data_IF_898743368446
#
_entry.id   IF_898743368446
#
_cell.length_a   1.000
_cell.length_b   1.000
_cell.length_c   1.000
_cell.angle_alpha   90.00
_cell.angle_beta   90.00
_cell.angle_gamma   90.00
#
_symmetry.space_group_name_H-M   'P 1'
#
loop_
_entity.id
_entity.type
_entity.pdbx_description
1 polymer ?
#
# COMPACT_ATOMS: atom_id res chain seq x y z
N UNK A 1 -15.53 6.60 -29.61
CA UNK A 1 -15.53 8.28 -29.26
C UNK A 1 -16.97 8.56 -28.93
N UNK A 2 -17.65 9.52 -28.68
CA UNK A 2 -18.66 10.06 -29.06
C UNK A 2 -19.19 9.78 -30.33
N UNK A 3 -20.35 9.35 -31.01
CA UNK A 3 -20.29 9.24 -32.58
C UNK A 3 -21.73 10.00 -32.69
N UNK A 4 -22.42 10.66 -32.24
CA UNK A 4 -23.63 11.36 -32.53
C UNK A 4 -23.87 12.08 -31.12
N UNK A 5 -25.75 12.57 -31.09
CA UNK A 5 -26.29 13.39 -30.17
C UNK A 5 -26.89 12.16 -29.25
N UNK A 6 -27.37 10.97 -29.74
CA UNK A 6 -28.10 10.14 -28.78
C UNK A 6 -26.62 9.11 -28.41
N UNK A 7 -25.32 9.90 -28.25
CA UNK A 7 -24.38 8.74 -27.46
C UNK A 7 -24.37 9.51 -26.08
N UNK A 8 -24.81 7.88 -25.12
CA UNK A 8 -24.88 8.16 -23.94
C UNK A 8 -23.47 8.05 -23.28
N UNK A 9 -22.59 9.11 -23.23
CA UNK A 9 -21.29 9.05 -22.67
C UNK A 9 -21.01 8.44 -20.88
N UNK A 10 -20.29 7.86 -20.85
CA UNK A 10 -19.96 7.43 -19.64
C UNK A 10 -18.98 8.15 -18.55
N UNK A 11 -19.74 8.22 -17.04
CA UNK A 11 -19.22 9.02 -16.41
C UNK A 11 -17.40 9.37 -16.70
N UNK A 12 -16.86 10.33 -16.50
CA UNK A 12 -15.31 10.86 -16.16
C UNK A 12 -14.67 9.69 -15.91
N UNK A 13 -14.98 9.19 -14.47
CA UNK A 13 -13.70 8.11 -14.10
C UNK A 13 -13.69 6.58 -14.82
N UNK A 14 -14.68 6.72 -15.15
CA UNK A 14 -15.16 5.47 -15.98
C UNK A 14 -14.40 4.89 -17.44
N UNK A 15 -14.37 6.19 -17.84
CA UNK A 15 -13.82 6.43 -19.49
C UNK A 15 -12.15 6.85 -18.90
N UNK A 16 -11.93 7.00 -18.00
CA UNK A 16 -10.59 7.27 -17.74
C UNK A 16 -10.06 6.26 -16.72
N UNK A 17 -10.69 4.84 -16.56
CA UNK A 17 -10.13 3.64 -16.19
C UNK A 17 -9.62 3.75 -15.24
N UNK A 18 -10.27 4.42 -13.99
CA UNK A 18 -9.69 4.42 -12.56
C UNK A 18 -10.68 3.99 -11.62
N UNK A 19 -12.45 3.64 -11.84
CA UNK A 19 -13.32 3.51 -11.22
C UNK A 19 -14.10 2.38 -11.23
N UNK A 20 -14.44 1.72 -10.87
CA UNK A 20 -15.49 1.06 -10.53
C UNK A 20 -16.75 1.07 -9.80
N UNK A 21 -17.82 1.53 -10.51
CA UNK A 21 -18.49 2.34 -9.76
C UNK A 21 -19.80 1.34 -9.37
N UNK A 22 -19.85 0.03 -9.43
CA UNK A 22 -20.40 -0.87 -8.77
C UNK A 22 -19.48 -1.59 -7.72
N UNK A 23 -18.84 -1.71 -6.99
CA UNK A 23 -17.71 -1.86 -5.81
C UNK A 23 -17.88 -1.07 -5.51
N UNK A 24 -17.69 0.64 -5.48
CA UNK A 24 -17.44 1.38 -5.26
C UNK A 24 -18.94 2.09 -4.68
N UNK A 25 -20.21 1.94 -5.15
CA UNK A 25 -21.12 1.85 -4.30
C UNK A 25 -21.69 0.75 -3.24
N UNK A 26 -21.12 -0.33 -3.76
CA UNK A 26 -21.44 -1.20 -2.60
C UNK A 26 -20.29 -0.98 -1.12
N UNK A 27 -18.75 -0.40 -1.26
CA UNK A 27 -18.04 0.50 -0.45
C UNK A 27 -18.57 1.22 0.48
N UNK A 28 -19.34 2.06 -0.06
CA UNK A 28 -19.59 3.42 0.15
C UNK A 28 -21.09 3.36 1.31
N UNK A 29 -21.18 2.09 0.60
CA UNK A 29 -22.74 1.67 1.28
C UNK A 29 -22.83 1.08 2.70
N UNK A 30 -21.63 0.94 3.49
CA UNK A 30 -20.86 0.43 4.61
C UNK A 30 -21.05 1.49 5.74
N UNK A 31 -21.31 3.27 5.02
CA UNK A 31 -20.74 3.99 5.84
C UNK A 31 -19.79 4.14 7.09
N UNK A 32 -18.25 3.26 6.48
CA UNK A 32 -17.20 3.67 7.21
C UNK A 32 -16.08 4.17 5.66
N UNK A 33 -14.85 4.56 6.68
CA UNK A 33 -13.79 5.16 6.09
C UNK A 33 -13.42 4.43 5.31
N UNK A 34 -12.81 4.28 4.23
CA UNK A 34 -12.25 3.06 2.61
C UNK A 34 -10.41 3.95 3.23
N UNK A 35 -10.02 2.40 3.55
CA UNK A 35 -8.55 2.24 2.69
C UNK A 35 -8.04 1.93 1.68
N UNK A 36 -8.22 3.38 0.71
CA UNK A 36 -7.77 3.25 -0.35
C UNK A 36 -6.29 2.92 -0.56
N UNK A 37 -5.88 1.75 -0.99
CA UNK A 37 -4.47 1.07 -2.04
C UNK A 37 -4.48 1.25 -3.32
N UNK A 38 -3.42 2.15 -3.54
CA UNK A 38 -2.97 2.43 -5.14
C UNK A 38 -2.02 1.95 -5.39
N UNK A 39 -1.71 0.70 -6.32
CA UNK A 39 -0.36 0.70 -6.98
C UNK A 39 -0.17 1.42 -7.80
N UNK A 40 1.03 2.16 -8.30
CA UNK A 40 1.56 2.51 -9.28
C UNK A 40 3.11 1.80 -9.64
N UNK A 41 3.82 2.20 -10.29
CA UNK A 41 4.91 1.12 -11.18
C UNK A 41 5.77 1.32 -10.09
N UNK A 42 6.15 2.19 -9.21
CA UNK A 42 7.58 2.21 -8.29
C UNK A 42 6.86 2.66 -6.83
N UNK A 43 5.97 2.92 -6.75
CA UNK A 43 5.44 3.68 -5.72
C UNK A 43 4.03 3.68 -4.93
N UNK A 44 4.26 2.70 -3.82
CA UNK A 44 2.20 2.82 -3.11
C UNK A 44 1.96 4.05 -2.80
N UNK A 45 0.51 3.58 -2.55
CA UNK A 45 -0.39 5.44 -2.09
C UNK A 45 -1.04 4.50 -1.43
N UNK A 46 -1.33 4.94 -0.10
CA UNK A 46 -2.62 4.39 0.73
C UNK A 46 -3.27 5.55 1.63
N UNK A 47 -4.58 5.68 1.44
CA UNK A 47 -5.26 6.84 2.02
C UNK A 47 -6.09 6.20 2.72
N UNK A 48 -6.53 6.95 4.04
CA UNK A 48 -8.15 6.86 4.53
C UNK A 48 -9.08 7.79 4.08
N UNK A 49 -10.60 7.12 3.79
CA UNK A 49 -11.43 8.37 3.06
C UNK A 49 -12.33 7.83 3.34
N UNK A 50 -12.96 9.42 3.65
CA UNK A 50 -14.68 9.25 4.44
C UNK A 50 -15.05 9.91 2.78
N UNK A 51 -16.37 9.23 2.40
CA UNK A 51 -17.03 10.06 1.49
C UNK A 51 -17.96 11.53 1.81
N UNK A 52 -18.39 12.31 0.97
CA UNK A 52 -19.07 13.16 1.10
C UNK A 52 -19.93 13.49 -0.48
N UNK A 53 -20.78 14.39 -0.20
CA UNK A 53 -21.53 13.99 -1.47
C UNK A 53 -21.06 15.38 -2.58
N UNK A 54 -20.59 16.73 -1.69
CA UNK A 54 -19.25 17.09 -2.60
C UNK A 54 -18.01 16.52 -2.66
N UNK A 55 -17.23 15.94 -2.98
CA UNK A 55 -15.84 15.34 -2.72
C UNK A 55 -15.82 13.92 -1.53
N UNK A 56 -14.53 13.54 -2.10
CA UNK A 56 -14.36 12.34 -0.72
C UNK A 56 -13.42 13.21 -0.21
N UNK A 57 -13.26 12.75 1.12
CA UNK A 57 -12.71 13.62 2.04
C UNK A 57 -11.60 12.50 2.43
N UNK A 58 -10.33 13.37 1.99
CA UNK A 58 -8.78 12.13 2.77
C UNK A 58 -8.75 12.88 4.66
N UNK A 59 -8.99 11.61 5.12
CA UNK A 59 -8.49 11.70 6.40
C UNK A 59 -6.78 11.80 6.84
N UNK A 60 -6.39 10.87 6.37
CA UNK A 60 -5.11 10.53 6.51
C UNK A 60 -4.63 9.56 5.28
N UNK A 61 -3.24 9.77 4.29
CA UNK A 61 -2.81 9.36 3.80
C UNK A 61 -0.80 9.21 4.16
N UNK A 62 -0.64 8.16 3.22
CA UNK A 62 0.64 7.87 3.54
C UNK A 62 1.37 7.33 1.73
N UNK A 63 2.56 7.83 1.52
CA UNK A 63 2.67 7.75 0.14
C UNK A 63 4.46 7.02 0.62
N UNK A 64 4.68 5.58 -0.30
CA UNK A 64 5.97 4.97 0.09
C UNK A 64 7.50 5.53 0.13
N UNK A 65 7.47 6.83 -1.28
CA UNK A 65 8.56 7.66 -1.20
C UNK A 65 9.01 8.31 0.48
N UNK A 66 8.05 8.46 1.47
CA UNK A 66 7.59 9.55 2.70
C UNK A 66 8.29 8.64 3.68
N UNK A 67 8.73 6.97 3.13
CA UNK A 67 9.06 5.66 4.01
C UNK A 67 10.79 6.00 4.73
N UNK A 68 11.32 6.92 3.66
CA UNK A 68 12.65 7.23 3.67
C UNK A 68 12.68 8.09 4.73
N UNK A 69 11.93 9.21 5.23
CA UNK A 69 12.07 9.49 6.35
C UNK A 69 12.32 8.93 7.88
N UNK A 70 11.81 7.44 8.11
CA UNK A 70 11.73 6.85 9.16
C UNK A 70 13.21 5.91 8.81
N UNK A 71 14.33 5.60 8.01
CA UNK A 71 15.11 5.10 7.60
C UNK A 71 14.94 3.65 6.58
N UNK A 72 13.64 3.75 6.00
CA UNK A 72 13.17 2.71 4.94
C UNK A 72 14.51 2.95 3.48
N UNK A 73 15.53 1.90 3.69
CA UNK A 73 16.25 1.99 2.31
C UNK A 73 16.00 1.05 0.93
N UNK A 74 15.06 0.70 1.16
CA UNK A 74 14.51 -0.34 0.18
C UNK A 74 13.68 0.31 -1.00
N UNK A 75 13.01 -0.63 -1.97
CA UNK A 75 12.47 -0.21 -3.20
C UNK A 75 11.44 0.13 -2.66
N UNK A 76 10.52 1.37 -3.24
CA UNK A 76 9.28 2.04 -2.50
C UNK A 76 8.04 1.31 -3.58
N UNK A 77 8.06 0.55 -4.40
CA UNK A 77 7.19 -0.54 -4.72
C UNK A 77 7.48 -1.83 -4.90
N UNK A 78 8.27 -2.64 -4.03
CA UNK A 78 7.93 -4.31 -3.27
C UNK A 78 6.94 -4.22 -2.97
N UNK A 79 6.86 -5.32 -1.77
CA UNK A 79 5.79 -6.11 -1.18
C UNK A 79 5.91 -5.16 0.51
N UNK A 80 7.15 -5.60 0.55
CA UNK A 80 7.59 -4.78 2.03
C UNK A 80 7.24 -3.20 1.99
N UNK A 81 7.53 -2.16 1.24
CA UNK A 81 7.53 -0.92 1.22
C UNK A 81 5.54 -0.53 1.44
N UNK A 82 4.81 -1.66 1.25
CA UNK A 82 3.17 -2.05 0.71
C UNK A 82 3.03 -1.69 2.13
N UNK A 83 3.15 -2.75 2.57
CA UNK A 83 2.89 -3.50 4.35
C UNK A 83 3.54 -1.95 4.78
N UNK A 84 4.88 -1.29 4.89
CA UNK A 84 5.24 -0.32 5.48
C UNK A 84 4.74 1.39 5.54
N UNK A 85 3.73 1.29 4.17
CA UNK A 85 3.44 2.83 3.73
C UNK A 85 2.02 2.61 4.63
N UNK A 86 0.91 1.35 4.51
CA UNK A 86 -0.31 1.16 5.11
C UNK A 86 -0.51 1.23 6.74
N UNK A 87 1.27 0.72 6.95
CA UNK A 87 1.25 0.91 8.75
C UNK A 87 1.35 2.11 9.14
N UNK A 88 2.09 3.11 8.16
CA UNK A 88 2.28 4.47 8.77
C UNK A 88 0.41 4.99 8.11
N UNK A 89 0.64 4.79 7.27
CA UNK A 89 -1.03 5.30 7.08
C UNK A 89 -2.07 5.30 8.64
N UNK A 90 -2.08 4.05 8.46
CA UNK A 90 -2.79 3.53 9.85
C UNK A 90 -2.73 4.36 11.40
N UNK A 91 -1.48 4.03 11.83
CA UNK A 91 -0.65 5.12 12.99
C UNK A 91 -1.88 7.13 12.71
N UNK A 92 -1.20 7.38 11.26
CA UNK A 92 -1.59 8.60 11.41
C UNK A 92 -3.33 8.50 11.30
N UNK A 93 -4.29 7.11 11.19
CA UNK A 93 -5.52 7.74 11.08
C UNK A 93 -6.02 7.38 12.28
N UNK A 94 -5.41 6.32 13.07
CA UNK A 94 -5.83 6.31 14.45
C UNK A 94 -5.81 7.52 15.46
N UNK A 95 -4.04 8.24 15.42
CA UNK A 95 -4.49 9.63 15.52
C UNK A 95 -4.85 10.42 15.32
N UNK A 96 -6.41 10.39 13.93
CA UNK A 96 -7.16 11.07 13.96
C UNK A 96 -8.48 10.48 14.68
N UNK A 97 -8.44 9.52 15.65
CA UNK A 97 -9.82 8.79 15.85
C UNK A 97 -10.33 7.74 14.92
N UNK A 98 -9.94 7.74 13.93
CA UNK A 98 -10.31 6.72 12.84
C UNK A 98 -9.70 4.87 13.36
N UNK A 99 -11.14 4.21 14.12
CA UNK A 99 -11.00 3.10 14.59
C UNK A 99 -10.87 2.12 13.55
N UNK A 100 -11.89 1.57 12.41
CA UNK A 100 -12.54 0.74 11.33
C UNK A 100 -12.04 1.58 10.41
N UNK A 101 -12.02 0.98 9.19
CA UNK A 101 -12.04 1.19 7.75
C UNK A 101 -12.06 -0.21 6.84
N UNK A 102 -12.68 -0.11 5.71
CA UNK A 102 -13.02 -1.08 4.70
C UNK A 102 -11.87 -1.14 3.74
N UNK A 103 -11.42 -1.79 2.65
CA UNK A 103 -10.59 -2.26 1.87
C UNK A 103 -10.76 -1.72 0.60
N UNK A 104 -10.60 -0.71 0.28
CA UNK A 104 -10.80 -0.23 -0.98
C UNK A 104 -9.12 -0.70 -2.18
N UNK A 105 -9.34 -1.57 -3.07
CA UNK A 105 -8.13 -2.38 -4.05
C UNK A 105 -8.81 -1.61 -5.69
N UNK A 106 -9.66 -0.83 -5.82
CA UNK A 106 -9.83 -0.23 -6.72
C UNK A 106 -10.30 -0.93 -8.14
N UNK A 107 -9.63 -0.80 -9.14
CA UNK A 107 -9.58 -2.12 -10.38
C UNK A 107 -8.73 -3.38 -9.77
N UNK A 108 -8.25 -3.59 -9.29
CA UNK A 108 -6.79 -4.67 -9.04
C UNK A 108 -7.87 -5.74 -8.54
N UNK A 109 -7.43 -6.92 -9.35
CA UNK A 109 -7.68 -8.39 -8.92
C UNK A 109 -7.14 -8.83 -7.88
N UNK A 110 -8.68 -9.30 -6.93
CA UNK A 110 -7.94 -9.68 -5.30
C UNK A 110 -7.25 -11.13 -5.41
N UNK A 111 -5.85 -10.97 -5.81
CA UNK A 111 -5.35 -12.16 -5.56
C UNK A 111 -4.80 -12.26 -4.35
N UNK A 112 -4.40 -13.86 -4.06
CA UNK A 112 -3.66 -13.97 -2.68
C UNK A 112 -2.16 -13.50 -2.58
N UNK A 113 -1.85 -13.14 -1.24
CA UNK A 113 -0.31 -12.89 -1.12
C UNK A 113 0.46 -11.51 -2.22
N UNK A 114 -1.00 -10.91 -2.82
CA UNK A 114 -0.76 -9.33 -3.26
C UNK A 114 -0.29 -8.13 -2.95
N UNK A 115 0.52 -7.51 -3.42
CA UNK A 115 1.21 -5.97 -2.46
C UNK A 115 -0.18 -5.56 -1.90
N UNK A 116 -1.47 -5.42 -2.24
CA UNK A 116 -2.70 -4.76 -1.42
C UNK A 116 -3.51 -5.70 -0.13
N UNK A 117 -2.96 -6.73 -0.82
CA UNK A 117 -3.42 -7.43 0.84
C UNK A 117 -1.83 -7.48 1.95
N UNK A 118 -0.82 -7.42 1.65
CA UNK A 118 0.31 -6.40 2.19
C UNK A 118 0.60 -5.49 3.40
N UNK A 119 -0.31 -4.37 2.35
CA UNK A 119 -1.00 -3.26 2.80
C UNK A 119 -1.90 -3.07 3.84
N UNK A 120 -3.19 -4.05 3.43
CA UNK A 120 -3.87 -4.38 4.43
C UNK A 120 -3.19 -5.19 5.70
N UNK A 121 -2.65 -5.55 5.77
CA UNK A 121 -1.91 -6.66 6.98
C UNK A 121 -1.37 -5.26 7.76
N UNK A 122 -0.33 -4.55 7.38
CA UNK A 122 0.53 -3.51 7.31
C UNK A 122 -0.71 -2.55 8.50
N UNK A 123 -1.78 -1.99 7.85
CA UNK A 123 -2.82 -1.91 8.37
C UNK A 123 -3.88 -2.11 9.69
N UNK A 124 -3.87 -3.50 9.81
CA UNK A 124 -4.15 -4.27 10.46
C UNK A 124 -3.46 -4.45 12.05
N UNK A 125 -2.24 -4.36 11.75
CA UNK A 125 -0.99 -4.87 12.46
C UNK A 125 -0.78 -3.41 13.06
N UNK A 126 -1.09 -2.52 12.74
CA UNK A 126 -0.85 -1.41 13.18
C UNK A 126 -2.10 -0.71 14.19
N UNK A 127 -3.06 -1.71 14.13
CA UNK A 127 -4.34 -1.39 14.92
C UNK A 127 -5.76 -1.08 14.73
N UNK A 128 -5.39 -0.53 13.24
CA UNK A 128 -6.96 -0.39 12.33
C UNK A 128 -8.05 -1.43 12.32
N UNK A 129 -9.20 -1.37 12.51
CA UNK A 129 -9.86 -2.25 12.71
C UNK A 129 -10.65 -2.52 11.35
N UNK A 130 -10.19 -3.67 9.93
CA UNK A 130 -10.68 -4.00 9.12
C UNK A 130 -11.46 -5.57 8.75
N UNK A 131 -12.13 -5.64 8.26
CA UNK A 131 -13.00 -6.92 7.84
C UNK A 131 -11.87 -7.61 6.83
N UNK A 132 -11.15 -8.83 7.49
CA UNK A 132 -10.20 -9.70 6.65
C UNK A 132 -10.84 -11.14 7.08
N UNK A 133 -10.47 -11.81 6.11
CA UNK A 133 -10.08 -13.03 6.31
C UNK A 133 -8.60 -13.21 6.05
N UNK A 134 -7.91 -14.37 7.10
CA UNK A 134 -6.47 -14.44 7.28
C UNK A 134 -5.51 -14.95 6.20
N UNK A 135 -6.67 -16.17 5.43
CA UNK A 135 -5.81 -16.74 4.47
C UNK A 135 -5.17 -15.98 3.28
N UNK A 136 -5.84 -14.81 3.07
CA UNK A 136 -5.29 -13.83 1.71
C UNK A 136 -3.83 -13.17 1.85
N UNK A 137 -3.43 -13.21 3.62
CA UNK A 137 -2.37 -12.49 3.43
C UNK A 137 -1.19 -13.26 2.92
N UNK A 138 0.02 -12.41 2.63
CA UNK A 138 1.16 -12.96 2.09
C UNK A 138 1.39 -13.54 3.95
N UNK A 139 2.58 -14.39 2.96
CA UNK A 139 3.64 -15.09 4.13
C UNK A 139 4.38 -13.80 4.72
N UNK A 140 4.62 -13.75 6.28
CA UNK A 140 5.53 -13.27 7.19
C UNK A 140 7.03 -12.83 5.95
N UNK A 141 7.56 -13.93 5.69
CA UNK A 141 9.01 -14.12 4.86
C UNK A 141 9.20 -13.27 3.81
N UNK A 142 7.32 -12.87 3.22
CA UNK A 142 7.50 -11.81 1.85
C UNK A 142 7.63 -10.31 2.27
N UNK A 143 6.82 -10.31 3.64
CA UNK A 143 6.23 -9.07 4.44
C UNK A 143 7.72 -8.30 4.68
N UNK A 144 8.28 -9.12 5.19
CA UNK A 144 9.74 -8.46 5.99
C UNK A 144 10.70 -8.64 4.48
N UNK A 145 11.04 -9.24 3.48
CA UNK A 145 11.35 -8.94 2.55
C UNK A 145 12.69 -10.14 2.12
N UNK A 146 12.75 -11.63 3.56
CA UNK A 146 13.32 -12.58 3.07
C UNK A 146 13.34 -12.89 2.14
N UNK A 147 12.64 -12.95 1.40
CA UNK A 147 12.89 -13.60 -0.33
C UNK A 147 13.53 -12.86 -0.87
N UNK A 148 13.21 -11.61 -0.97
CA UNK A 148 14.77 -10.85 -1.61
C UNK A 148 15.80 -11.11 -1.42
N UNK A 149 16.27 -10.91 0.01
CA UNK A 149 17.37 -11.37 0.47
C UNK A 149 17.70 -12.52 0.07
N UNK A 150 17.27 -13.54 0.16
CA UNK A 150 17.37 -14.95 -0.29
C UNK A 150 17.23 -14.84 -1.85
N UNK A 151 16.84 -14.64 -2.40
CA UNK A 151 16.92 -14.01 -3.93
C UNK A 151 18.51 -13.15 -4.11
N UNK A 152 18.52 -12.38 -3.70
CA UNK A 152 19.88 -11.76 -3.52
C UNK A 152 21.13 -12.55 -3.65
N UNK A 153 20.88 -13.50 -2.79
CA UNK A 153 22.00 -14.72 -2.52
C UNK A 153 21.80 -15.43 -3.34
N UNK A 154 21.08 -15.92 -3.72
CA UNK A 154 20.87 -16.83 -5.32
C UNK A 154 21.95 -16.54 -6.52
N UNK A 155 22.31 -15.11 -6.23
CA UNK A 155 22.62 -14.83 -7.54
C UNK A 155 23.97 -14.46 -7.66
N UNK A 156 24.60 -14.68 -8.44
CA UNK A 156 26.53 -14.05 -8.41
C UNK A 156 26.64 -12.58 -8.33
N UNK A 157 27.89 -12.27 -7.92
CA UNK A 157 27.94 -10.50 -7.23
C UNK A 157 27.81 -9.65 -8.60
N UNK A 158 28.32 -10.01 -9.54
CA UNK A 158 28.21 -9.05 -10.92
C UNK A 158 26.30 -8.87 -10.97
N UNK A 159 25.32 -10.31 -10.81
CA UNK A 159 24.23 -9.84 -10.77
C UNK A 159 23.84 -9.09 -10.04
N UNK A 160 24.22 -9.27 -8.59
CA UNK A 160 23.51 -8.57 -7.75
C UNK A 160 23.77 -6.88 -7.56
N UNK A 161 25.34 -6.93 -8.22
CA UNK A 161 24.95 -5.59 -8.01
C UNK A 161 24.65 -4.29 -9.14
N UNK A 162 24.10 -5.37 -10.54
CA UNK A 162 23.09 -4.47 -11.06
C UNK A 162 21.81 -4.49 -10.97
N UNK A 163 21.18 -5.73 -10.80
CA UNK A 163 20.02 -5.68 -9.98
C UNK A 163 19.40 -5.01 -8.43
N UNK A 164 20.09 -5.03 -7.93
CA UNK A 164 20.37 -3.73 -6.71
C UNK A 164 21.21 -2.80 -6.87
N UNK A 165 21.58 -2.14 -8.17
CA UNK A 165 22.44 -1.15 -8.21
C UNK A 165 21.47 0.39 -6.85
N UNK A 166 20.22 0.64 -7.09
CA UNK A 166 19.73 1.34 -6.36
C UNK A 166 19.89 1.04 -4.90
N UNK A 167 19.96 0.18 -4.73
CA UNK A 167 19.87 -0.19 -2.62
C UNK A 167 21.26 0.20 -2.65
N UNK A 168 22.40 -0.44 -3.01
CA UNK A 168 23.82 -0.16 -2.86
C UNK A 168 23.98 1.43 -3.26
N UNK A 169 23.63 2.41 -4.20
CA UNK A 169 23.16 3.78 -3.41
C UNK A 169 22.77 4.65 -2.68
N UNK A 170 21.71 3.71 -1.47
CA UNK A 170 21.22 4.07 -0.77
C UNK A 170 21.74 3.21 0.87
N UNK A 171 22.85 2.38 0.64
CA UNK A 171 23.80 2.20 1.35
C UNK A 171 23.14 0.35 2.16
N UNK A 172 21.87 0.64 1.12
CA UNK A 172 21.76 -0.69 1.88
C UNK A 172 22.22 -2.06 0.97
N UNK A 173 22.84 -3.82 1.88
CA UNK A 173 23.06 -4.57 1.46
C UNK A 173 21.68 -5.38 1.05
N UNK A 174 21.16 -5.80 0.00
CA UNK A 174 19.62 -6.75 -0.10
C UNK A 174 19.33 -7.58 0.97
N UNK A 175 20.54 -8.07 1.57
CA UNK A 175 20.55 -9.84 2.75
C UNK A 175 20.17 -8.59 4.17
N UNK A 176 20.43 -7.32 4.43
CA UNK A 176 20.12 -6.73 5.80
C UNK A 176 18.29 -5.62 5.32
N UNK A 177 17.95 -6.33 4.36
CA UNK A 177 16.43 -5.47 4.05
C UNK A 177 15.73 -6.07 4.96
N UNK A 178 15.45 -7.28 5.74
CA UNK A 178 14.76 -7.63 7.01
C UNK A 178 14.65 -7.11 8.14
N UNK A 179 16.40 -6.69 8.46
CA UNK A 179 16.26 -5.77 9.50
C UNK A 179 16.12 -4.69 9.04
N UNK A 180 16.76 -3.47 8.04
CA UNK A 180 16.17 -2.40 7.87
C UNK A 180 14.18 -2.23 7.90
N UNK A 181 13.93 -3.52 7.52
CA UNK A 181 12.11 -3.43 7.74
C UNK A 181 11.74 -3.19 8.91
N UNK A 182 12.74 -4.01 10.15
CA UNK A 182 11.89 -4.08 11.90
C UNK A 182 12.81 -2.43 12.35
N UNK A 183 13.61 -2.24 11.82
CA UNK A 183 14.21 -0.96 12.05
C UNK A 183 13.12 0.04 11.72
N UNK A 184 12.20 0.47 10.42
CA UNK A 184 11.68 1.40 10.24
C UNK A 184 10.39 1.50 10.58
N UNK A 185 10.30 -0.23 11.23
CA UNK A 185 8.61 0.31 12.37
C UNK A 185 9.01 0.80 13.77
N UNK A 186 9.90 0.38 14.33
CA UNK A 186 10.08 1.06 15.33
C UNK A 186 10.12 2.77 15.21
N UNK A 187 10.98 3.10 13.73
CA UNK A 187 10.96 4.46 13.52
C UNK A 187 9.58 4.88 13.62
N UNK A 188 8.92 4.21 12.88
CA UNK A 188 7.59 4.77 12.21
C UNK A 188 7.00 5.05 13.96
N UNK A 189 7.10 4.05 14.79
CA UNK A 189 6.36 4.08 16.32
C UNK A 189 7.04 5.36 17.68
N UNK A 190 7.93 5.60 17.41
CA UNK A 190 8.90 6.61 17.87
C UNK A 190 8.36 7.85 17.32
N UNK A 191 7.88 7.81 16.31
CA UNK A 191 7.55 9.15 15.76
C UNK A 191 6.17 9.96 16.15
N UNK A 192 5.53 9.42 16.44
CA UNK A 192 4.41 9.15 17.38
C UNK A 192 3.61 10.13 16.27
N UNK A 193 2.96 9.62 15.28
CA UNK A 193 2.38 10.48 14.59
C UNK A 193 0.86 9.54 14.00
#
# INVERSE_FOLDING_TARGET
MAHGTNYKVAFRRRREGKTDYAARMKLVSYDKPRLVVRVSNSHATVQVINYAPEGDLTVASAVSKQLAKYGYLGHTGNLTSFYLTAYLCAKRALAKGVESAILDIGLKSPIKGSKVFAALKGAVDAGLEIPHGDFIFPEDDRINGGHIAAYAESLDAEEVAKKFSKYFERGLNPKDLPANFEETIKNIDEAGE
#
